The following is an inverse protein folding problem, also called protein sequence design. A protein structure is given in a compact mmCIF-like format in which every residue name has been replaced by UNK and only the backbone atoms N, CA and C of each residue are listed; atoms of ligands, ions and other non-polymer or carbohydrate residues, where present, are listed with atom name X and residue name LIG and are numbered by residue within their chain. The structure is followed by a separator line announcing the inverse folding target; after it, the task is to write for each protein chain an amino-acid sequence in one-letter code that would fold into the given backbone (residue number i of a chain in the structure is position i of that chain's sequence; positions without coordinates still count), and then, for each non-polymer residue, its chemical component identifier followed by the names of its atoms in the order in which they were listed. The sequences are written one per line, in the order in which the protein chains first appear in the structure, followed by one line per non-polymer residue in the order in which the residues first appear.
data_IF_137476708855
#
_entry.id   IF_137476708855
#
_cell.length_a   1.000
_cell.length_b   1.000
_cell.length_c   1.000
_cell.angle_alpha   90.00
_cell.angle_beta   90.00
_cell.angle_gamma   90.00
#
_symmetry.space_group_name_H-M   'P 1'
#
loop_
_entity.id
_entity.type
_entity.pdbx_description
1 polymer ?
#
# COMPACT_ATOMS: atom_id res chain seq x y z
N UNK A 1 10.17 -3.35 -18.34
CA UNK A 1 10.90 -4.22 -17.34
C UNK A 1 11.14 -5.06 -17.57
N UNK A 2 12.26 -5.79 -17.42
CA UNK A 2 12.41 -7.32 -16.91
C UNK A 2 11.01 -7.74 -16.10
N UNK A 3 10.96 -7.39 -14.72
CA UNK A 3 9.51 -7.68 -14.19
C UNK A 3 8.52 -8.18 -15.07
N UNK A 4 7.65 -6.82 -16.11
CA UNK A 4 6.64 -7.63 -16.77
C UNK A 4 6.82 -8.61 -17.84
N UNK A 5 7.86 -8.21 -18.21
CA UNK A 5 8.11 -9.41 -19.14
C UNK A 5 8.11 -11.13 -18.72
N UNK A 6 8.59 -11.34 -16.84
CA UNK A 6 8.54 -12.11 -16.72
C UNK A 6 7.12 -12.27 -15.96
N UNK A 7 6.04 -11.52 -15.43
CA UNK A 7 4.89 -11.62 -15.13
C UNK A 7 4.12 -11.90 -16.49
N UNK A 8 4.16 -11.20 -17.19
CA UNK A 8 3.76 -11.83 -18.30
C UNK A 8 3.11 -13.62 -19.08
N UNK A 9 3.88 -14.07 -18.47
CA UNK A 9 4.31 -15.55 -18.21
C UNK A 9 3.53 -16.23 -17.01
N UNK A 10 2.59 -15.38 -16.31
CA UNK A 10 1.81 -15.96 -14.76
C UNK A 10 0.64 -16.50 -15.79
N UNK A 11 0.15 -17.65 -15.11
CA UNK A 11 -1.28 -18.16 -15.65
C UNK A 11 -2.28 -16.84 -15.60
N UNK A 12 -3.38 -16.57 -16.28
CA UNK A 12 -3.83 -15.68 -16.38
C UNK A 12 -5.27 -16.01 -15.51
N UNK A 13 -5.07 -17.05 -14.74
CA UNK A 13 -6.21 -17.50 -13.51
C UNK A 13 -5.81 -17.49 -12.40
N UNK A 14 -4.46 -16.40 -12.07
CA UNK A 14 -3.67 -16.31 -10.71
C UNK A 14 -3.61 -14.42 -10.87
N UNK A 15 -4.70 -13.89 -10.00
CA UNK A 15 -4.22 -12.52 -10.04
C UNK A 15 -3.45 -12.00 -9.05
N UNK A 16 -2.63 -10.97 -9.94
CA UNK A 16 -1.51 -10.40 -9.47
C UNK A 16 -1.56 -9.10 -8.81
N UNK A 17 -1.49 -9.25 -7.54
CA UNK A 17 -1.69 -8.09 -7.16
C UNK A 17 -0.69 -7.24 -6.58
N UNK A 18 -0.01 -6.34 -7.13
CA UNK A 18 1.01 -5.31 -6.32
C UNK A 18 1.05 -4.06 -5.61
N UNK A 19 1.57 -4.30 -4.28
CA UNK A 19 2.08 -3.42 -3.36
C UNK A 19 3.25 -2.92 -3.68
N UNK A 20 3.58 -1.48 -4.13
CA UNK A 20 4.62 -0.74 -4.02
C UNK A 20 5.49 -0.40 -2.21
N UNK A 21 6.49 -0.59 -2.43
CA UNK A 21 7.80 -0.17 -1.59
C UNK A 21 8.60 0.91 -1.54
N UNK A 22 9.93 1.09 -0.75
CA UNK A 22 10.59 2.34 -0.69
C UNK A 22 11.40 2.06 -1.89
N UNK A 23 11.60 0.58 -2.49
CA UNK A 23 12.05 0.73 -3.88
C UNK A 23 11.67 1.24 -4.99
N UNK A 24 9.89 1.39 -4.73
CA UNK A 24 9.43 1.66 -5.90
C UNK A 24 8.92 3.54 -5.69
N UNK A 25 8.64 3.52 -4.83
CA UNK A 25 8.60 5.01 -4.82
C UNK A 25 9.50 6.35 -4.09
N UNK A 26 10.95 5.80 -3.43
CA UNK A 26 11.69 6.13 -2.91
C UNK A 26 11.57 6.16 -1.58
N UNK A 27 12.51 6.22 -0.24
CA UNK A 27 12.44 6.61 1.18
C UNK A 27 11.48 7.82 1.07
N UNK A 28 11.92 8.61 0.44
CA UNK A 28 11.16 10.04 0.67
C UNK A 28 10.54 10.34 -0.97
N UNK A 29 8.97 10.06 -1.02
CA UNK A 29 8.36 9.79 -2.32
C UNK A 29 8.02 11.11 -2.44
N UNK A 30 8.34 11.28 -3.97
CA UNK A 30 7.78 12.42 -4.84
C UNK A 30 6.53 12.39 -5.21
N UNK A 31 6.17 13.20 -5.54
CA UNK A 31 5.03 13.24 -7.21
C UNK A 31 5.11 12.50 -8.14
N UNK A 32 6.40 12.78 -8.78
CA UNK A 32 6.51 12.01 -10.13
C UNK A 32 6.88 10.80 -9.71
N UNK A 33 7.92 9.98 -8.39
CA UNK A 33 7.78 9.16 -7.98
C UNK A 33 6.31 7.89 -7.78
N UNK A 34 5.63 8.35 -7.37
CA UNK A 34 4.20 7.95 -7.56
C UNK A 34 3.48 8.31 -8.74
N UNK A 35 3.49 8.99 -9.29
CA UNK A 35 2.99 8.96 -10.90
C UNK A 35 3.60 8.05 -11.91
N UNK A 36 4.85 8.07 -11.59
CA UNK A 36 5.41 7.56 -12.51
C UNK A 36 5.33 5.49 -12.24
N UNK A 37 5.32 5.16 -10.86
CA UNK A 37 4.64 3.82 -10.53
C UNK A 37 3.41 3.79 -10.91
N UNK A 38 2.49 4.39 -10.89
CA UNK A 38 0.89 4.88 -11.25
C UNK A 38 0.70 4.26 -12.43
N UNK A 39 1.61 5.39 -13.10
CA UNK A 39 1.53 4.84 -15.04
C UNK A 39 2.17 3.39 -14.91
N UNK A 40 2.96 2.95 -14.41
CA UNK A 40 3.39 1.33 -15.02
C UNK A 40 2.99 0.61 -14.02
N UNK A 41 2.63 0.51 -13.26
CA UNK A 41 1.53 -0.87 -11.93
C UNK A 41 -0.11 -0.08 -11.90
N UNK A 42 -0.19 0.88 -12.07
CA UNK A 42 -1.85 0.97 -11.37
C UNK A 42 -1.49 1.60 -10.29
N UNK A 43 -3.02 1.67 -9.83
CA UNK A 43 -3.27 1.93 -8.33
C UNK A 43 -1.96 2.19 -6.84
N UNK A 44 -1.69 2.98 -6.34
CA UNK A 44 -0.77 2.94 -5.53
C UNK A 44 -1.45 2.30 -3.88
N UNK A 45 -2.35 2.39 -3.56
CA UNK A 45 -3.21 2.30 -2.98
C UNK A 45 -4.86 1.80 -2.97
N UNK A 46 -5.87 0.45 -2.99
CA UNK A 46 -6.55 0.26 -2.93
C UNK A 46 -7.78 -0.48 -2.40
N UNK A 47 -8.67 -1.00 -2.38
CA UNK A 47 -8.97 -2.14 -1.91
C UNK A 47 -10.00 -2.90 -2.94
N UNK A 48 -10.23 -4.33 -2.63
CA UNK A 48 -10.19 -5.68 -3.44
C UNK A 48 -10.81 -6.28 -2.13
N UNK A 49 -12.11 -6.93 -2.67
CA UNK A 49 -12.77 -8.21 -1.94
C UNK A 49 -13.01 -9.64 -2.72
N UNK A 50 -12.74 -10.64 -2.35
CA UNK A 50 -12.41 -12.17 -2.76
C UNK A 50 -13.76 -12.87 -1.34
N UNK A 51 -14.50 -13.52 -1.84
CA UNK A 51 -15.56 -14.75 -0.66
C UNK A 51 -15.37 -13.93 0.34
N UNK A 52 -16.12 -13.02 0.97
CA UNK A 52 -16.51 -12.28 2.10
C UNK A 52 -15.02 -11.81 2.73
N UNK A 53 -14.08 -11.68 2.19
CA UNK A 53 -12.82 -11.35 2.76
C UNK A 53 -12.44 -9.53 2.27
N UNK A 54 -12.48 -8.79 2.80
CA UNK A 54 -11.77 -7.07 2.23
C UNK A 54 -10.46 -7.02 2.93
N UNK A 55 -9.59 -6.91 1.58
CA UNK A 55 -8.66 -6.48 1.37
C UNK A 55 -8.18 -5.08 1.47
N UNK A 56 -7.53 -4.01 2.16
CA UNK A 56 -7.20 -2.88 1.92
C UNK A 56 -5.80 -3.07 1.64
N UNK A 57 -4.85 -1.94 0.50
CA UNK A 57 -3.74 -2.19 0.40
C UNK A 57 -3.34 -0.47 0.42
N UNK A 58 -2.26 -0.27 1.54
CA UNK A 58 -1.97 1.18 1.47
C UNK A 58 -0.70 1.28 1.10
N UNK A 59 -0.43 2.61 0.54
CA UNK A 59 1.13 3.36 0.15
C UNK A 59 1.26 3.83 1.44
N UNK A 60 2.45 2.97 1.97
CA UNK A 60 2.70 3.45 3.79
C UNK A 60 3.70 3.99 3.39
N UNK A 61 3.86 4.48 2.36
CA UNK A 61 5.78 5.34 2.40
C UNK A 61 5.04 6.85 2.50
N UNK A 62 3.65 7.08 2.59
CA UNK A 62 3.30 8.40 2.84
C UNK A 62 3.31 8.65 4.38
N UNK A 63 3.08 7.50 5.07
CA UNK A 63 3.19 7.48 6.72
C UNK A 63 4.48 7.90 7.00
N UNK A 64 5.70 7.35 6.65
CA UNK A 64 7.15 7.30 6.82
C UNK A 64 7.34 8.80 6.53
N UNK A 65 7.52 9.55 5.50
CA UNK A 65 8.12 10.60 5.03
C UNK A 65 6.75 11.22 4.21
N UNK A 66 5.86 12.52 4.39
CA UNK A 66 5.38 13.07 3.07
C UNK A 66 5.64 14.40 3.22
N UNK A 67 6.92 14.60 3.15
CA UNK A 67 7.58 15.90 3.04
C UNK A 67 7.48 16.58 1.12
N UNK A 68 7.37 15.73 0.75
CA UNK A 68 7.10 15.98 -0.78
C UNK A 68 5.70 15.61 -1.36
N UNK A 69 4.56 15.05 -0.63
CA UNK A 69 3.60 14.64 -0.98
C UNK A 69 2.66 14.39 0.01
N UNK A 70 2.48 16.04 0.67
CA UNK A 70 1.41 16.22 1.51
C UNK A 70 0.18 16.09 1.12
N UNK A 71 -0.36 16.62 -0.10
CA UNK A 71 -1.98 16.43 -0.58
C UNK A 71 -1.95 14.76 -0.85
N UNK A 72 -0.94 14.07 -1.49
CA UNK A 72 -1.27 12.83 -1.85
C UNK A 72 -1.43 11.54 -0.26
N UNK A 73 -1.06 12.43 0.61
CA UNK A 73 -1.12 11.65 2.10
C UNK A 73 -2.05 11.83 2.48
N UNK A 74 -2.70 13.43 2.43
CA UNK A 74 -4.43 13.90 3.32
C UNK A 74 -5.44 12.89 1.92
N UNK A 75 -4.96 13.18 0.75
CA UNK A 75 -5.88 12.07 -0.01
C UNK A 75 -6.23 10.64 0.55
N UNK A 76 -5.21 9.90 0.60
CA UNK A 76 -4.82 8.65 1.21
C UNK A 76 -5.77 8.39 2.60
N UNK A 77 -5.34 9.51 3.31
CA UNK A 77 -5.78 9.25 4.77
C UNK A 77 -7.54 9.73 5.01
N UNK A 78 -7.81 10.49 4.03
CA UNK A 78 -9.33 10.64 3.83
C UNK A 78 -10.21 9.50 3.50
N UNK A 79 -9.58 8.60 2.42
CA UNK A 79 -9.67 7.61 1.40
C UNK A 79 -9.31 6.30 2.67
N UNK A 80 -8.71 5.87 3.54
CA UNK A 80 -8.58 4.99 4.24
C UNK A 80 -9.58 4.93 5.69
N UNK A 81 -9.87 5.94 6.07
CA UNK A 81 -11.24 6.70 6.90
C UNK A 81 -12.26 6.21 6.56
N UNK A 82 -12.43 6.50 5.03
CA UNK A 82 -13.47 5.72 4.66
C UNK A 82 -13.94 3.97 4.02
N UNK A 83 -12.81 3.43 4.09
CA UNK A 83 -12.55 2.29 4.25
C UNK A 83 -12.50 1.69 4.94
N UNK A 84 -11.93 2.23 5.93
CA UNK A 84 -12.27 1.55 7.62
C UNK A 84 -13.61 1.85 8.01
N UNK A 85 -14.46 2.63 7.96
CA UNK A 85 -15.77 2.83 8.07
C UNK A 85 -16.83 1.76 7.43
N UNK A 86 -16.23 1.55 6.14
CA UNK A 86 -17.26 0.85 5.11
C UNK A 86 -16.78 -0.85 6.03
N UNK A 87 -15.74 -1.26 5.76
CA UNK A 87 -15.01 -2.23 6.66
C UNK A 87 -15.94 -2.23 7.90
N UNK A 88 -16.14 -1.71 8.71
CA UNK A 88 -16.91 -1.93 10.18
C UNK A 88 -18.38 -2.02 10.26
N UNK A 89 -18.64 -1.18 8.88
CA UNK A 89 -20.63 -1.43 8.56
C UNK A 89 -21.16 -2.91 7.73
N UNK A 90 -20.02 -3.00 7.07
CA UNK A 90 -19.93 -4.27 5.71
C UNK A 90 -20.09 -5.24 6.70
N UNK A 91 -20.76 -6.52 5.85
CA UNK A 91 -20.55 -7.62 6.58
C UNK A 91 -19.19 -8.38 6.01
N UNK A 92 -18.19 -8.20 6.04
CA UNK A 92 -17.07 -8.72 5.75
C UNK A 92 -16.80 -9.93 6.88
N UNK A 93 -16.61 -11.11 6.54
CA UNK A 93 -15.76 -12.13 6.89
C UNK A 93 -14.82 -11.80 7.91
N UNK A 94 -13.71 -11.52 6.99
CA UNK A 94 -12.22 -10.63 7.61
C UNK A 94 -11.86 -9.24 6.46
N UNK A 95 -11.22 -8.81 7.53
CA UNK A 95 -10.42 -7.61 6.71
C UNK A 95 -9.03 -7.60 7.49
N UNK A 96 -8.38 -7.58 5.91
CA UNK A 96 -7.32 -7.73 5.82
C UNK A 96 -6.29 -6.83 5.10
N UNK A 97 -5.23 -5.52 5.62
CA UNK A 97 -4.75 -4.64 5.32
C UNK A 97 -2.99 -4.95 4.72
N UNK A 98 -2.98 -4.46 3.67
CA UNK A 98 -2.08 -4.91 3.61
C UNK A 98 -0.88 -3.35 3.25
N UNK A 99 0.74 -3.45 3.85
CA UNK A 99 1.53 -2.93 3.53
C UNK A 99 3.27 -3.16 3.75
N UNK A 100 3.90 -2.42 3.14
CA UNK A 100 5.08 -2.87 2.96
C UNK A 100 6.48 -2.72 4.04
N UNK A 101 6.06 -1.51 4.93
CA UNK A 101 6.44 -1.14 5.80
C UNK A 101 5.52 -2.00 7.27
N UNK A 102 5.88 -2.62 8.13
CA UNK A 102 5.90 -2.89 9.29
C UNK A 102 5.33 -1.90 10.05
N UNK A 103 4.31 -1.82 10.86
CA UNK A 103 3.90 -0.51 11.88
C UNK A 103 4.72 -1.04 13.29
N UNK A 104 5.12 -2.17 13.39
CA UNK A 104 6.26 -2.89 14.38
C UNK A 104 6.91 -4.17 14.16
N UNK A 105 8.30 -3.95 14.80
CA UNK A 105 9.37 -5.37 14.29
C UNK A 105 8.86 -6.05 15.56
N UNK A 106 8.92 -5.61 16.71
CA UNK A 106 9.04 -6.69 17.81
C UNK A 106 7.55 -6.77 19.21
N UNK A 107 7.58 -5.19 19.42
CA UNK A 107 5.92 -4.95 20.06
C UNK A 107 4.94 -3.96 19.44
N UNK A 108 3.92 -4.28 19.85
CA UNK A 108 2.90 -3.28 19.81
C UNK A 108 2.80 -1.92 20.49
N UNK A 109 3.49 -1.81 21.14
CA UNK A 109 3.57 -0.65 21.56
C UNK A 109 5.47 -0.46 21.75
N UNK A 110 6.52 -0.73 21.04
CA UNK A 110 7.07 0.17 20.19
C UNK A 110 7.37 1.35 19.84
N UNK A 111 8.02 2.66 20.32
CA UNK A 111 8.41 4.26 20.18
C UNK A 111 7.87 3.91 18.50
N UNK A 112 7.10 4.93 17.70
CA UNK A 112 6.75 5.05 16.35
C UNK A 112 7.83 5.70 15.62
N UNK A 113 8.38 6.32 16.21
CA UNK A 113 10.07 7.50 15.75
C UNK A 113 10.41 5.97 14.71
N UNK A 114 10.35 5.06 14.98
CA UNK A 114 11.44 3.82 14.46
C UNK A 114 10.45 2.47 13.06
N UNK A 115 9.17 3.18 12.91
CA UNK A 115 8.80 3.03 11.63
C UNK A 115 9.67 2.26 10.53
N UNK A 116 9.58 0.80 10.73
CA UNK A 116 11.24 0.11 10.47
C UNK A 116 11.42 -0.10 8.53
N UNK A 117 12.43 -0.07 8.77
CA UNK A 117 12.70 -0.12 6.98
C UNK A 117 13.62 -1.37 6.97
N UNK A 118 13.14 -2.38 6.70
CA UNK A 118 13.55 -4.34 6.90
C UNK A 118 14.24 -4.56 5.68
N UNK A 119 14.13 -3.41 4.52
CA UNK A 119 15.21 -3.49 2.91
C UNK A 119 15.64 -2.16 2.87
N UNK A 120 16.86 -1.96 3.19
CA UNK A 120 18.05 -0.88 2.57
C UNK A 120 18.38 -1.59 1.44
#
# INVERSE_FOLDING_TARGET
TDFKKVFEKLDNDIPLVLLGGNHDFLNSPTVESVTAYKTTFGDDYFTFWIDGVMFIVINVQFYKDNTHVKGLYEEQEVWIDKQLAEAKSGNYKHVIVFQHIPWFLRDINEPLDEMPILCT
#
